data_IF_935360248848
#
_entry.id   IF_935360248848
#
_cell.length_a   1.000
_cell.length_b   1.000
_cell.length_c   1.000
_cell.angle_alpha   90.00
_cell.angle_beta   90.00
_cell.angle_gamma   90.00
#
_symmetry.space_group_name_H-M   'P 1'
#
loop_
_entity.id
_entity.type
_entity.pdbx_description
1 polymer ?
#
# COMPACT_ATOMS: atom_id res chain seq x y z
N UNK A 1 -13.12 -3.92 -8.91
CA UNK A 1 -12.23 -3.74 -7.75
C UNK A 1 -10.70 -3.44 -7.98
N UNK A 2 -9.92 -2.54 -7.74
CA UNK A 2 -8.53 -2.15 -8.19
C UNK A 2 -8.09 -3.43 -7.86
N UNK A 3 -6.51 -3.39 -7.75
CA UNK A 3 -5.44 -4.79 -7.19
C UNK A 3 -4.51 -4.09 -7.83
N UNK A 4 -3.26 -3.98 -7.54
CA UNK A 4 -2.05 -4.45 -7.78
C UNK A 4 -1.08 -5.79 -6.77
N UNK A 5 0.31 -5.76 -7.73
CA UNK A 5 0.50 -6.46 -7.09
C UNK A 5 2.00 -6.12 -6.35
N UNK A 6 2.56 -7.20 -5.04
CA UNK A 6 3.84 -6.75 -4.30
C UNK A 6 4.42 -7.96 -4.14
N UNK A 7 5.71 -7.76 -4.11
CA UNK A 7 6.50 -8.96 -4.14
C UNK A 7 5.73 -10.57 -4.53
N UNK A 8 5.23 -10.23 -5.97
CA UNK A 8 4.53 -10.99 -6.80
C UNK A 8 3.08 -12.05 -6.48
N UNK A 9 2.65 -11.06 -5.15
CA UNK A 9 1.62 -11.58 -4.17
C UNK A 9 0.53 -10.78 -5.12
N UNK A 10 -0.90 -10.83 -5.21
CA UNK A 10 -1.64 -9.75 -5.68
C UNK A 10 -2.65 -9.68 -4.57
N UNK A 11 -2.42 -7.88 -4.41
CA UNK A 11 -3.07 -7.68 -3.62
C UNK A 11 -4.49 -6.63 -3.66
N UNK A 12 -5.71 -7.15 -3.60
CA UNK A 12 -6.92 -6.21 -3.73
C UNK A 12 -6.62 -4.89 -2.95
N UNK A 13 -7.20 -3.52 -3.39
CA UNK A 13 -7.23 -2.37 -2.81
C UNK A 13 -8.83 -2.13 -2.86
N UNK A 14 -9.39 -2.34 -1.76
CA UNK A 14 -10.93 -2.43 -1.09
C UNK A 14 -11.59 -0.97 -0.78
N UNK A 15 -10.30 0.04 0.37
CA UNK A 15 -10.34 0.85 0.41
C UNK A 15 -8.99 1.92 0.01
N UNK A 16 -9.28 2.82 -0.25
CA UNK A 16 -8.22 3.83 -0.35
C UNK A 16 -8.77 5.33 -0.01
N UNK A 17 -7.92 6.44 0.40
CA UNK A 17 -7.87 7.62 0.72
C UNK A 17 -6.72 8.25 -0.37
N UNK A 18 -6.64 9.44 -0.73
CA UNK A 18 -5.20 10.62 -1.08
C UNK A 18 -5.03 10.80 0.02
N UNK A 19 -3.94 11.33 -0.08
CA UNK A 19 -2.99 11.57 1.08
C UNK A 19 -2.18 13.09 0.21
N UNK A 20 -2.08 14.24 0.87
CA UNK A 20 -0.95 15.15 0.04
C UNK A 20 0.55 14.66 0.47
N UNK A 21 0.63 14.40 1.89
CA UNK A 21 2.13 14.23 2.14
C UNK A 21 2.77 13.15 1.62
N UNK A 22 3.34 13.17 0.46
CA UNK A 22 4.49 12.16 0.23
C UNK A 22 6.16 12.64 0.58
N UNK A 23 6.65 11.76 1.22
CA UNK A 23 8.34 11.92 1.20
C UNK A 23 8.69 12.42 -0.16
N UNK A 24 9.49 13.26 -0.02
CA UNK A 24 10.00 14.10 -1.22
C UNK A 24 10.69 13.56 -2.45
N UNK A 25 11.42 12.27 -1.65
CA UNK A 25 12.27 11.01 -2.14
C UNK A 25 11.57 9.70 -2.33
N UNK A 26 10.00 9.83 -3.39
CA UNK A 26 9.79 8.91 -3.26
C UNK A 26 9.31 8.96 -4.75
N UNK A 27 9.19 7.47 -5.20
CA UNK A 27 9.33 7.16 -6.92
C UNK A 27 7.71 6.93 -6.56
N UNK A 28 7.10 6.76 -7.87
CA UNK A 28 5.72 6.02 -8.08
C UNK A 28 5.81 4.51 -8.03
N UNK A 29 4.68 4.21 -7.71
CA UNK A 29 5.09 2.41 -7.04
C UNK A 29 5.47 2.52 -5.54
N UNK A 30 6.87 2.83 -5.27
CA UNK A 30 6.91 2.88 -3.82
C UNK A 30 6.00 2.95 -2.96
N UNK A 31 5.89 1.58 -2.12
CA UNK A 31 5.39 1.42 -0.72
C UNK A 31 6.25 2.85 -0.06
N UNK A 32 5.02 3.43 0.79
CA UNK A 32 5.15 3.90 2.36
C UNK A 32 4.70 3.55 3.58
N UNK A 33 5.64 3.47 4.39
CA UNK A 33 5.27 2.90 5.61
C UNK A 33 5.48 4.05 6.80
N UNK A 34 4.39 4.66 7.41
CA UNK A 34 4.12 5.61 7.82
C UNK A 34 3.31 5.36 9.20
N UNK A 35 3.47 5.68 10.31
CA UNK A 35 2.77 5.04 11.43
C UNK A 35 1.84 4.26 11.21
N UNK A 36 2.20 3.13 10.87
CA UNK A 36 1.49 1.83 10.71
C UNK A 36 0.23 2.02 9.62
N UNK A 37 0.25 2.92 8.84
CA UNK A 37 -0.16 2.71 7.86
C UNK A 37 0.28 2.62 6.30
N UNK A 38 -0.64 1.69 5.50
CA UNK A 38 0.25 1.41 4.32
C UNK A 38 0.03 2.83 3.15
N UNK A 39 0.97 3.62 2.28
CA UNK A 39 0.74 3.34 1.46
C UNK A 39 0.98 3.77 -0.25
N UNK A 40 1.04 3.82 -0.41
CA UNK A 40 1.75 4.06 -2.35
C UNK A 40 1.80 5.39 -2.89
N UNK A 41 2.99 5.52 -3.22
CA UNK A 41 3.45 7.17 -3.36
C UNK A 41 3.05 6.54 -5.24
N UNK A 42 2.58 7.78 -5.51
CA UNK A 42 2.04 7.96 -7.25
C UNK A 42 2.44 9.48 -7.91
N UNK A 43 2.29 9.50 -8.97
CA UNK A 43 2.81 10.93 -10.01
C UNK A 43 2.29 11.83 -9.39
N UNK A 44 2.84 12.72 -8.46
CA UNK A 44 1.91 14.35 -7.70
C UNK A 44 1.13 13.90 -6.68
N UNK A 45 1.39 12.99 -6.30
CA UNK A 45 0.93 12.62 -4.53
C UNK A 45 0.88 11.08 -3.95
N UNK A 46 0.32 11.20 -2.82
CA UNK A 46 0.14 9.50 -2.55
C UNK A 46 -1.31 9.14 -1.74
N UNK A 47 -1.43 8.28 -2.17
CA UNK A 47 -2.49 6.89 -1.88
C UNK A 47 -2.18 5.89 -0.14
N UNK A 48 -3.16 6.10 0.47
CA UNK A 48 -3.10 5.72 1.98
C UNK A 48 -3.99 4.50 1.43
N UNK A 49 -3.88 3.05 1.40
CA UNK A 49 -4.57 2.12 1.66
C UNK A 49 -5.38 1.50 2.88
N UNK A 50 -6.44 2.29 2.83
CA UNK A 50 -7.41 1.95 4.68
C UNK A 50 -7.61 0.63 4.12
N UNK A 51 -8.02 0.01 3.13
CA UNK A 51 -8.55 -1.26 3.14
C UNK A 51 -8.06 -2.54 2.41
N UNK A 52 -7.78 -3.68 2.64
CA UNK A 52 -7.05 -4.05 1.35
C UNK A 52 -7.22 -5.88 1.68
N UNK A 53 -7.15 -6.41 0.79
CA UNK A 53 -7.17 -8.12 0.67
C UNK A 53 -5.81 -8.83 -0.31
N UNK A 54 -5.55 -9.45 0.43
CA UNK A 54 -4.28 -10.78 -0.06
C UNK A 54 -4.92 -11.81 -0.59
N UNK A 55 -4.57 -12.17 -1.47
CA UNK A 55 -4.45 -13.65 -2.42
C UNK A 55 -5.09 -14.60 -0.77
N UNK A 56 -6.22 -15.30 -1.27
CA UNK A 56 -6.63 -16.47 0.08
C UNK A 56 -7.04 -15.80 1.15
N UNK A 57 -6.94 -14.47 1.57
CA UNK A 57 -7.36 -14.09 2.35
C UNK A 57 -8.64 -12.91 3.32
N UNK A 58 -9.02 -13.00 4.12
CA UNK A 58 -10.66 -11.73 4.20
C UNK A 58 -9.63 -10.74 4.08
N UNK A 59 -10.35 -9.38 3.87
CA UNK A 59 -10.33 -8.15 3.64
C UNK A 59 -9.37 -8.07 5.48
N UNK A 60 -8.58 -6.78 5.10
CA UNK A 60 -8.12 -6.35 6.44
C UNK A 60 -7.42 -5.02 6.09
N UNK A 61 -7.45 -4.55 7.36
CA UNK A 61 -6.68 -2.75 6.89
C UNK A 61 -5.09 -3.02 6.39
N UNK A 62 -5.07 -1.75 6.14
CA UNK A 62 -3.84 -1.36 5.17
C UNK A 62 -2.55 -1.38 6.84
N UNK A 63 -2.58 -1.28 7.99
CA UNK A 63 -1.88 -1.11 8.98
C UNK A 63 -1.49 -2.46 9.23
N UNK A 64 -2.67 -3.57 9.33
CA UNK A 64 -3.10 -4.86 9.90
C UNK A 64 -1.77 -6.29 8.59
N UNK A 65 -2.19 -5.69 7.17
CA UNK A 65 -1.34 -6.26 6.42
C UNK A 65 0.52 -5.96 6.68
N UNK A 66 0.15 -4.83 6.73
CA UNK A 66 1.72 -4.66 7.42
C UNK A 66 3.01 -5.29 8.22
N UNK A 67 2.17 -5.51 9.41
CA UNK A 67 2.17 -6.73 10.16
C UNK A 67 2.27 -7.57 10.05
N UNK A 68 1.97 -8.57 8.86
CA UNK A 68 1.40 -9.88 9.22
C UNK A 68 2.51 -10.03 7.68
N UNK A 69 2.38 -8.96 6.48
CA UNK A 69 3.25 -9.19 5.45
C UNK A 69 4.86 -8.79 5.05
N UNK A 70 5.54 -8.27 6.61
CA UNK A 70 6.47 -8.38 6.28
C UNK A 70 7.08 -7.03 5.36
N UNK A 71 6.14 -6.19 4.96
CA UNK A 71 6.46 -4.92 3.52
C UNK A 71 7.41 -4.24 4.33
N UNK A 72 8.73 -3.78 4.20
CA UNK A 72 9.41 -2.55 4.51
C UNK A 72 9.11 -1.81 3.56
N UNK A 73 9.39 -0.63 4.02
CA UNK A 73 9.26 1.05 3.39
C UNK A 73 10.15 0.66 2.81
N UNK A 74 10.06 0.96 0.92
CA UNK A 74 10.88 0.85 -0.10
C UNK A 74 10.62 0.03 -1.13
N UNK A 75 9.56 -0.86 -1.02
CA UNK A 75 9.08 -1.78 -1.94
C UNK A 75 8.38 -1.34 -3.24
N UNK A 76 7.94 -2.11 -4.15
CA UNK A 76 7.39 -1.27 -5.24
C UNK A 76 5.91 -1.89 -5.85
N UNK A 77 5.02 -1.40 -5.69
CA UNK A 77 3.81 -1.77 -6.43
C UNK A 77 3.95 -2.11 -7.86
N UNK A 78 3.48 -3.07 -8.41
CA UNK A 78 3.72 -3.41 -9.72
C UNK A 78 1.97 -3.79 -10.62
#
# INVERSE_FOLDING_TARGET
GAFCYISDRKLKVLGARPVDSCGSDVRPGQALVTDKRLGVACEGGCVELTEVQPEGKRPMPGGDFLRGHGIAGGEFFQ
#
